data_IF_637247314033
#
_entry.id   IF_637247314033
#
_cell.length_a   1.000
_cell.length_b   1.000
_cell.length_c   1.000
_cell.angle_alpha   90.00
_cell.angle_beta   90.00
_cell.angle_gamma   90.00
#
_symmetry.space_group_name_H-M   'P 1'
#
loop_
_entity.id
_entity.type
_entity.pdbx_description
1 polymer ?
#
# COMPACT_ATOMS: atom_id res chain seq x y z
N UNK A 1 -25.00 18.44 83.77
CA UNK A 1 -23.50 19.12 83.30
C UNK A 1 -22.42 17.89 82.62
N UNK A 2 -22.57 17.69 81.19
CA UNK A 2 -21.54 16.72 80.73
C UNK A 2 -20.60 17.09 79.15
N UNK A 3 -19.77 18.16 79.54
CA UNK A 3 -18.90 18.11 78.21
C UNK A 3 -19.15 17.82 77.04
N UNK A 4 -18.76 18.47 75.78
CA UNK A 4 -18.54 18.52 74.49
C UNK A 4 -17.58 17.64 73.66
N UNK A 5 -17.35 16.87 73.17
CA UNK A 5 -15.80 17.00 72.20
C UNK A 5 -16.45 16.29 70.69
N UNK A 6 -15.97 17.45 69.91
CA UNK A 6 -16.12 17.43 68.68
C UNK A 6 -14.42 17.05 67.95
N UNK A 7 -15.00 15.91 67.18
CA UNK A 7 -14.00 15.09 66.09
C UNK A 7 -14.30 15.48 64.52
N UNK A 8 -13.67 16.50 63.89
CA UNK A 8 -13.29 16.88 62.90
C UNK A 8 -12.36 15.47 62.05
N UNK A 9 -13.52 14.75 61.16
CA UNK A 9 -12.71 13.56 60.35
C UNK A 9 -12.59 14.43 58.81
N UNK A 10 -10.83 14.35 58.81
CA UNK A 10 -10.97 14.68 57.16
C UNK A 10 -10.76 13.60 56.09
N UNK A 11 -11.74 13.36 55.29
CA UNK A 11 -11.78 12.26 53.84
C UNK A 11 -10.45 13.24 53.04
N UNK A 12 -9.76 12.11 52.92
CA UNK A 12 -8.58 12.60 51.78
C UNK A 12 -9.36 11.33 50.65
N UNK A 13 -9.58 11.90 49.51
CA UNK A 13 -10.01 10.96 48.36
C UNK A 13 -8.85 10.90 47.46
N UNK A 14 -8.06 9.81 47.39
CA UNK A 14 -7.04 9.50 46.17
C UNK A 14 -7.65 8.90 44.76
N UNK A 15 -7.83 10.02 44.22
CA UNK A 15 -8.06 9.52 42.82
C UNK A 15 -6.86 8.75 42.05
N UNK A 16 -7.50 7.44 41.28
CA UNK A 16 -6.28 6.71 40.68
C UNK A 16 -6.75 7.09 38.98
N UNK A 17 -5.95 7.83 38.59
CA UNK A 17 -5.66 7.80 37.49
C UNK A 17 -5.01 6.67 36.71
N UNK A 18 -5.90 6.07 36.30
CA UNK A 18 -5.45 4.62 35.37
C UNK A 18 -4.82 5.17 33.93
N UNK A 19 -4.27 5.34 33.40
CA UNK A 19 -3.44 5.63 32.42
C UNK A 19 -3.19 4.37 31.53
N UNK A 20 -4.45 4.17 30.42
CA UNK A 20 -4.47 3.02 29.74
C UNK A 20 -3.41 3.22 28.24
N UNK A 21 -2.22 2.83 28.77
CA UNK A 21 -1.24 3.40 27.61
C UNK A 21 -2.16 2.15 26.24
N UNK A 22 -2.72 3.15 25.28
CA UNK A 22 -2.86 2.08 24.29
C UNK A 22 -1.47 1.54 23.53
N UNK A 23 -1.09 0.19 23.65
CA UNK A 23 0.05 -0.04 22.77
C UNK A 23 -0.69 -0.13 21.31
N UNK A 24 0.29 0.81 20.81
CA UNK A 24 -0.45 0.92 18.99
C UNK A 24 0.58 -0.20 18.48
N UNK A 25 -0.60 -1.01 18.13
CA UNK A 25 0.12 -2.47 17.32
C UNK A 25 0.78 -2.12 16.41
N UNK A 26 1.99 -2.31 16.51
CA UNK A 26 2.99 -2.05 15.22
C UNK A 26 2.88 -2.70 13.97
N UNK A 27 2.94 -1.71 13.05
CA UNK A 27 2.22 -1.71 11.94
C UNK A 27 3.74 -2.55 11.15
N UNK A 28 2.82 -3.59 9.83
CA UNK A 28 3.62 -4.72 9.21
C UNK A 28 4.13 -4.31 8.51
N UNK A 29 5.52 -5.40 8.59
CA UNK A 29 6.53 -5.17 7.31
C UNK A 29 6.24 -5.78 6.50
N UNK A 30 6.33 -5.05 5.21
CA UNK A 30 5.91 -5.28 3.75
C UNK A 30 7.44 -5.14 2.92
N UNK A 31 7.31 -6.46 1.82
CA UNK A 31 8.51 -6.48 0.94
C UNK A 31 7.34 -6.97 -0.09
N UNK A 32 8.12 -6.13 -1.34
CA UNK A 32 7.80 -6.09 -2.61
C UNK A 32 8.72 -7.07 -3.57
N UNK A 33 8.17 -7.94 -4.74
CA UNK A 33 9.38 -8.62 -5.51
C UNK A 33 8.53 -8.46 -6.66
N UNK A 34 8.75 -8.18 -7.83
CA UNK A 34 8.26 -8.42 -9.00
C UNK A 34 9.13 -9.19 -10.34
N UNK A 35 10.61 -10.07 -9.57
CA UNK A 35 11.31 -10.86 -10.51
C UNK A 35 10.62 -12.57 -10.89
N UNK A 36 10.98 -13.05 -12.03
CA UNK A 36 10.56 -14.39 -11.77
C UNK A 36 10.98 -16.02 -11.45
N UNK A 37 11.71 -15.52 -9.73
CA UNK A 37 12.10 -16.27 -8.85
C UNK A 37 11.58 -15.69 -7.33
N UNK A 38 10.74 -15.80 -6.62
CA UNK A 38 10.25 -14.63 -5.43
C UNK A 38 11.05 -15.93 -4.77
N UNK A 39 12.67 -15.44 -3.60
CA UNK A 39 13.03 -15.65 -2.95
C UNK A 39 12.47 -16.09 -1.36
N UNK A 40 11.65 -16.96 -1.40
CA UNK A 40 10.53 -17.62 -0.61
C UNK A 40 11.18 -17.48 0.62
N UNK A 41 12.39 -17.90 1.09
CA UNK A 41 12.94 -17.87 2.57
C UNK A 41 13.07 -16.49 3.44
N UNK A 42 13.48 -15.93 2.22
CA UNK A 42 14.09 -13.87 2.73
C UNK A 42 12.61 -13.44 2.80
N UNK A 43 11.85 -13.54 1.28
CA UNK A 43 10.44 -13.16 1.66
C UNK A 43 9.72 -13.12 2.99
N UNK A 44 9.98 -14.44 3.48
CA UNK A 44 9.01 -15.05 4.91
C UNK A 44 9.86 -14.57 6.10
N UNK A 45 10.72 -13.52 6.08
CA UNK A 45 11.05 -12.27 7.17
C UNK A 45 10.01 -11.05 7.25
N UNK A 46 8.74 -11.04 6.55
CA UNK A 46 7.78 -10.24 6.28
C UNK A 46 6.84 -10.00 6.65
N UNK A 47 6.33 -9.49 7.49
CA UNK A 47 5.09 -9.62 7.62
C UNK A 47 3.61 -9.71 6.29
N UNK A 48 4.04 -9.00 5.50
CA UNK A 48 3.79 -9.01 4.00
C UNK A 48 4.72 -9.31 2.87
N UNK A 49 4.22 -10.10 1.93
CA UNK A 49 5.25 -9.86 0.56
C UNK A 49 4.31 -9.72 -0.70
N UNK A 50 4.47 -8.98 -0.99
CA UNK A 50 3.96 -8.46 -2.67
C UNK A 50 4.51 -8.82 -3.58
N UNK A 51 3.89 -9.84 -4.44
CA UNK A 51 4.03 -10.67 -5.59
C UNK A 51 3.63 -10.21 -7.06
N UNK A 52 4.01 -9.91 -8.37
CA UNK A 52 4.01 -10.03 -9.42
C UNK A 52 3.19 -11.49 -9.49
N UNK A 53 1.88 -11.56 -10.21
CA UNK A 53 1.46 -13.05 -10.02
C UNK A 53 2.05 -14.18 -11.19
N UNK A 54 2.07 -13.07 -12.22
CA UNK A 54 2.52 -13.64 -13.16
C UNK A 54 3.69 -14.59 -13.38
N UNK A 55 4.97 -14.52 -12.10
CA UNK A 55 6.11 -15.02 -11.77
C UNK A 55 5.95 -16.63 -12.00
N UNK A 56 4.56 -17.22 -11.94
CA UNK A 56 4.59 -18.38 -11.40
C UNK A 56 4.42 -19.03 -10.06
N UNK A 57 4.10 -17.69 -9.10
CA UNK A 57 4.34 -18.43 -7.69
C UNK A 57 2.79 -18.85 -7.61
N UNK A 58 3.17 -19.97 -6.85
CA UNK A 58 1.48 -20.23 -6.10
C UNK A 58 1.91 -20.16 -4.75
N UNK A 59 0.74 -18.92 -4.15
CA UNK A 59 1.25 -19.14 -2.36
C UNK A 59 0.08 -20.02 -1.67
N UNK A 60 -0.25 -21.01 -2.20
CA UNK A 60 -0.37 -21.94 -1.58
C UNK A 60 0.65 -23.16 -1.29
N UNK A 61 1.97 -23.41 -2.41
CA UNK A 61 2.49 -24.15 -2.35
C UNK A 61 3.88 -23.71 -1.11
N UNK A 62 3.85 -21.74 -0.98
CA UNK A 62 4.54 -21.80 -0.16
C UNK A 62 4.03 -21.03 1.08
N UNK A 63 2.47 -21.42 2.11
CA UNK A 63 2.05 -21.75 2.82
C UNK A 63 3.03 -20.85 4.00
N UNK A 64 3.01 -20.14 4.97
CA UNK A 64 3.73 -19.56 5.91
C UNK A 64 2.82 -18.80 6.97
N UNK A 65 3.16 -19.48 8.59
CA UNK A 65 2.52 -18.75 9.36
C UNK A 65 2.44 -17.28 9.67
N UNK A 66 3.35 -16.62 9.18
CA UNK A 66 3.93 -15.51 9.37
C UNK A 66 3.75 -14.13 8.39
N UNK A 67 4.05 -15.02 7.38
CA UNK A 67 4.08 -13.98 5.95
C UNK A 67 2.81 -14.27 4.92
N UNK A 68 2.24 -13.07 4.85
CA UNK A 68 0.90 -13.60 4.05
C UNK A 68 1.03 -12.86 3.07
N UNK A 69 0.90 -13.78 1.05
CA UNK A 69 1.78 -13.33 0.32
C UNK A 69 -0.07 -12.99 -0.26
N UNK A 70 0.81 -11.47 -1.03
CA UNK A 70 -0.39 -10.71 -1.85
C UNK A 70 0.28 -10.70 -3.82
N UNK A 71 -0.94 -10.11 -4.33
CA UNK A 71 -0.91 -10.19 -5.74
C UNK A 71 -0.50 -8.45 -6.08
N UNK A 72 0.43 -8.52 -6.78
CA UNK A 72 0.48 -6.86 -7.19
C UNK A 72 -0.74 -6.96 -8.54
N UNK A 73 -1.59 -6.36 -8.42
CA UNK A 73 -2.18 -5.95 -9.77
C UNK A 73 -2.40 -4.12 -9.94
N UNK A 74 -1.98 -4.19 -11.20
CA UNK A 74 -2.56 -2.82 -11.91
C UNK A 74 -4.27 -2.21 -11.96
N UNK A 75 -4.65 -1.36 -11.50
CA UNK A 75 -5.77 -0.87 -11.98
C UNK A 75 -6.28 -0.15 -12.71
N UNK A 76 -5.50 1.64 -12.67
CA UNK A 76 -5.51 2.37 -13.79
C UNK A 76 -4.81 2.15 -15.16
N UNK A 77 -3.96 1.22 -14.97
CA UNK A 77 -3.32 0.93 -16.25
C UNK A 77 -3.77 -0.57 -16.40
N UNK A 78 -3.13 -1.44 -17.72
CA UNK A 78 -3.14 -2.20 -18.52
C UNK A 78 -2.04 -2.52 -19.03
N UNK A 79 -1.01 -3.86 -18.74
CA UNK A 79 0.17 -4.51 -19.95
C UNK A 79 -0.23 -5.17 -20.88
N UNK A 80 0.19 -4.76 -21.78
CA UNK A 80 -0.30 -5.90 -23.20
C UNK A 80 -0.20 -7.49 -22.83
N UNK A 81 0.65 -8.07 -22.27
CA UNK A 81 1.45 -8.98 -21.63
C UNK A 81 0.47 -9.85 -20.53
N UNK A 82 -0.56 -9.24 -20.26
CA UNK A 82 -1.59 -9.15 -18.90
C UNK A 82 -2.54 -10.42 -19.99
N UNK A 83 -3.07 -11.62 -19.26
CA UNK A 83 -3.59 -12.99 -19.79
C UNK A 83 -5.32 -12.57 -20.16
N UNK A 84 -5.33 -11.25 -19.65
CA UNK A 84 -6.92 -10.71 -19.74
C UNK A 84 -7.09 -9.37 -20.41
N UNK A 85 -5.89 -8.81 -21.18
CA UNK A 85 -6.00 -7.79 -21.82
C UNK A 85 -6.86 -8.16 -23.00
N UNK A 86 -6.86 -9.51 -23.63
CA UNK A 86 -7.94 -9.44 -24.84
C UNK A 86 -9.46 -9.56 -24.68
N UNK A 87 -9.63 -9.64 -23.35
CA UNK A 87 -10.90 -9.75 -23.06
C UNK A 87 -11.43 -8.15 -22.36
N UNK A 88 -10.49 -6.75 -22.65
CA UNK A 88 -10.82 -6.06 -21.87
C UNK A 88 -11.71 -5.47 -23.11
N UNK A 89 -12.63 -4.60 -23.37
CA UNK A 89 -13.46 -3.71 -24.56
C UNK A 89 -12.49 -2.33 -24.76
N UNK A 90 -12.37 -2.37 -26.08
CA UNK A 90 -11.40 -1.17 -26.90
C UNK A 90 -11.86 0.03 -26.66
N UNK A 91 -13.02 0.14 -26.31
CA UNK A 91 -13.32 1.50 -26.25
C UNK A 91 -13.33 2.07 -24.58
N UNK A 92 -12.39 1.10 -24.00
CA UNK A 92 -12.32 1.23 -22.47
C UNK A 92 -11.09 1.64 -21.89
N UNK A 93 -10.12 1.11 -23.27
CA UNK A 93 -8.60 2.04 -23.02
C UNK A 93 -8.40 3.23 -24.17
N UNK A 94 -7.92 4.02 -22.91
CA UNK A 94 -8.05 5.75 -23.47
C UNK A 94 -6.92 6.40 -23.37
N UNK A 95 -6.15 5.85 -22.95
CA UNK A 95 -4.53 7.07 -23.03
C UNK A 95 -3.72 5.52 -23.15
N UNK A 96 -2.28 6.24 -23.31
CA UNK A 96 -0.79 5.59 -23.25
C UNK A 96 -0.05 5.82 -21.95
N UNK A 97 0.71 4.99 -21.40
CA UNK A 97 1.78 5.36 -21.03
C UNK A 97 2.83 5.08 -21.19
N UNK A 98 4.21 5.57 -21.67
CA UNK A 98 5.05 5.26 -22.99
C UNK A 98 6.03 4.95 -22.14
N UNK A 99 6.01 5.55 -20.56
CA UNK A 99 7.37 4.92 -19.58
C UNK A 99 7.21 3.77 -18.82
N UNK A 100 6.26 3.08 -19.07
CA UNK A 100 6.07 2.18 -18.74
C UNK A 100 5.32 0.93 -19.27
N UNK A 101 5.10 1.09 -21.35
CA UNK A 101 4.53 0.57 -22.09
C UNK A 101 3.11 0.16 -21.78
N UNK A 102 2.28 0.50 -20.45
CA UNK A 102 0.82 0.45 -20.49
C UNK A 102 -0.03 0.89 -21.64
N UNK A 103 -1.61 0.78 -20.99
CA UNK A 103 -2.45 1.06 -21.97
C UNK A 103 -3.15 2.22 -20.46
N UNK A 104 -3.58 3.06 -20.19
CA UNK A 104 -4.59 3.83 -19.22
C UNK A 104 -6.11 2.78 -19.77
N UNK A 105 -7.17 2.43 -18.75
CA UNK A 105 -8.28 2.38 -18.56
C UNK A 105 -9.25 3.22 -17.89
N UNK A 106 -10.40 3.43 -18.80
CA UNK A 106 -11.27 4.20 -18.20
C UNK A 106 -12.05 3.65 -16.90
N UNK A 107 -11.98 4.49 -16.30
CA UNK A 107 -12.32 3.98 -14.71
C UNK A 107 -13.91 4.05 -14.48
N UNK A 108 -14.46 5.03 -15.54
CA UNK A 108 -15.87 5.39 -15.60
C UNK A 108 -16.76 4.35 -16.69
N UNK A 109 -16.19 3.73 -16.96
CA UNK A 109 -16.62 2.65 -17.95
C UNK A 109 -17.48 1.73 -17.21
N UNK A 110 -18.83 1.65 -16.55
CA UNK A 110 -19.76 1.04 -16.03
C UNK A 110 -19.52 -0.31 -15.85
N UNK A 111 -18.92 -1.30 -16.63
CA UNK A 111 -18.30 -2.88 -16.76
C UNK A 111 -17.44 -2.84 -15.98
N UNK A 112 -16.54 -2.01 -15.77
CA UNK A 112 -14.91 -1.95 -15.21
C UNK A 112 -14.92 -2.92 -14.11
N UNK A 113 -15.97 -2.04 -13.18
CA UNK A 113 -15.91 -2.75 -12.04
C UNK A 113 -16.23 -4.19 -11.82
N UNK A 114 -16.89 -4.57 -12.21
CA UNK A 114 -17.67 -6.19 -12.32
C UNK A 114 -16.44 -6.81 -13.18
N UNK A 115 -16.02 -6.06 -14.41
CA UNK A 115 -14.50 -6.80 -15.02
C UNK A 115 -13.53 -7.20 -14.53
N UNK A 116 -13.21 -6.01 -13.77
CA UNK A 116 -11.60 -6.08 -12.78
C UNK A 116 -12.12 -7.34 -11.52
N UNK A 117 -13.11 -7.17 -10.84
CA UNK A 117 -13.41 -8.86 -9.77
C UNK A 117 -13.48 -9.88 -10.60
N UNK A 118 -13.82 -10.19 -11.54
CA UNK A 118 -14.24 -11.03 -12.05
C UNK A 118 -12.65 -11.54 -13.02
N UNK A 119 -12.00 -10.72 -14.02
CA UNK A 119 -10.96 -11.22 -14.45
C UNK A 119 -9.66 -11.23 -13.52
N UNK A 120 -9.49 -10.36 -13.08
CA UNK A 120 -8.02 -10.18 -12.26
C UNK A 120 -7.95 -10.39 -10.87
N UNK A 121 -8.92 -10.42 -10.45
CA UNK A 121 -9.16 -10.69 -8.39
C UNK A 121 -9.78 -11.99 -8.91
N UNK A 122 -10.70 -12.83 -9.23
CA UNK A 122 -11.09 -14.05 -8.92
C UNK A 122 -10.47 -15.04 -9.05
N UNK A 123 -9.37 -14.56 -9.99
CA UNK A 123 -8.68 -15.64 -10.43
C UNK A 123 -7.25 -16.05 -9.68
N UNK A 124 -7.03 -15.02 -9.09
CA UNK A 124 -5.85 -14.78 -7.88
C UNK A 124 -6.30 -14.76 -6.58
N UNK A 125 -7.68 -14.63 -6.23
CA UNK A 125 -8.21 -15.15 -5.29
C UNK A 125 -8.53 -17.04 -4.77
N UNK A 126 -8.86 -17.53 -6.19
CA UNK A 126 -8.67 -19.00 -6.43
C UNK A 126 -7.43 -20.08 -6.56
N UNK A 127 -6.29 -18.78 -6.77
CA UNK A 127 -4.66 -19.06 -6.57
C UNK A 127 -4.04 -19.02 -5.72
N UNK A 128 -4.87 -18.25 -4.41
CA UNK A 128 -4.78 -18.57 -2.86
C UNK A 128 -4.26 -17.08 -2.28
N UNK A 129 -4.58 -16.05 -2.83
CA UNK A 129 -4.05 -14.48 -2.64
C UNK A 129 -5.18 -14.66 -2.04
N UNK A 130 -5.12 -13.64 -0.60
CA UNK A 130 -6.06 -12.85 0.20
C UNK A 130 -5.65 -11.61 0.60
N UNK A 131 -4.60 -10.88 0.12
CA UNK A 131 -4.45 -9.60 -0.34
C UNK A 131 -4.09 -8.97 -1.58
N UNK A 132 -3.93 -7.87 -1.96
CA UNK A 132 -3.62 -7.23 -3.12
C UNK A 132 -3.31 -5.81 -2.81
N UNK A 133 -1.93 -5.62 -3.97
CA UNK A 133 -1.63 -4.23 -3.88
C UNK A 133 -2.12 -3.64 -5.44
N UNK A 134 -2.97 -3.16 -4.90
CA UNK A 134 -3.45 -1.79 -5.86
C UNK A 134 -2.32 -0.82 -6.51
N UNK A 135 -1.99 -0.53 -7.42
CA UNK A 135 -1.29 0.48 -7.98
C UNK A 135 -2.37 1.12 -9.47
N UNK A 136 -1.16 1.96 -9.68
CA UNK A 136 -1.78 2.93 -10.59
C UNK A 136 -3.00 3.38 -10.49
N UNK A 137 -3.73 3.77 -9.00
CA UNK A 137 -4.88 4.45 -8.63
C UNK A 137 -4.50 6.40 -9.60
N UNK A 138 -3.79 6.44 -9.75
CA UNK A 138 -4.08 7.78 -10.09
C UNK A 138 -3.43 8.13 -11.63
N UNK A 139 -3.43 7.02 -11.97
CA UNK A 139 -2.80 7.19 -13.95
C UNK A 139 -3.81 7.84 -14.43
N UNK A 140 -5.38 8.04 -14.18
CA UNK A 140 -6.52 8.96 -14.73
C UNK A 140 -6.47 10.04 -14.87
N UNK A 141 -5.31 10.76 -14.32
CA UNK A 141 -4.73 12.12 -14.44
C UNK A 141 -3.94 12.34 -15.71
N UNK A 142 -3.00 11.12 -16.40
CA UNK A 142 -2.85 11.53 -17.81
C UNK A 142 -3.81 11.97 -18.90
N UNK A 143 -4.97 11.51 -18.62
CA UNK A 143 -5.93 11.56 -19.69
C UNK A 143 -7.18 12.32 -19.29
N UNK A 144 -7.55 12.47 -17.92
CA UNK A 144 -8.38 13.62 -17.49
C UNK A 144 -7.90 14.80 -17.13
N UNK A 145 -8.22 16.05 -17.91
CA UNK A 145 -7.85 17.43 -17.72
C UNK A 145 -9.07 18.26 -17.24
N UNK A 146 -9.79 17.92 -17.07
CA UNK A 146 -10.81 18.48 -16.10
C UNK A 146 -11.32 18.19 -15.16
N UNK A 147 -11.71 19.10 -14.23
CA UNK A 147 -12.56 18.77 -12.52
C UNK A 147 -13.13 17.64 -12.60
N UNK A 148 -14.25 17.44 -13.55
CA UNK A 148 -15.28 16.70 -13.60
C UNK A 148 -14.95 15.47 -14.66
N UNK A 149 -13.96 15.40 -15.20
CA UNK A 149 -13.66 14.51 -15.70
C UNK A 149 -12.77 13.45 -15.17
N UNK A 150 -12.05 14.36 -13.89
CA UNK A 150 -10.96 13.68 -12.77
C UNK A 150 -12.23 12.89 -11.47
N UNK A 151 -12.81 13.39 -11.71
CA UNK A 151 -14.16 13.15 -10.30
C UNK A 151 -14.52 11.97 -11.18
N UNK A 152 -14.95 11.86 -12.47
CA UNK A 152 -15.83 10.62 -12.82
C UNK A 152 -15.17 9.09 -13.17
N UNK A 153 -13.64 9.29 -13.00
CA UNK A 153 -12.62 8.42 -12.91
C UNK A 153 -12.12 8.26 -11.45
N UNK A 154 -12.00 8.72 -10.71
CA UNK A 154 -12.32 8.60 -8.65
C UNK A 154 -13.41 8.15 -8.46
N UNK A 155 -14.46 8.32 -8.87
CA UNK A 155 -16.00 7.50 -8.54
C UNK A 155 -16.20 6.20 -8.98
N UNK A 156 -15.88 5.87 -10.86
CA UNK A 156 -15.50 4.82 -10.60
C UNK A 156 -13.94 3.96 -10.29
N UNK A 157 -12.48 4.27 -9.94
CA UNK A 157 -12.36 3.38 -8.79
C UNK A 157 -12.60 2.92 -7.61
N UNK A 158 -13.48 4.24 -7.13
CA UNK A 158 -14.49 3.81 -5.71
C UNK A 158 -14.87 2.64 -5.89
N UNK A 159 -15.65 2.60 -7.07
CA UNK A 159 -16.54 1.31 -7.87
C UNK A 159 -15.81 0.27 -7.44
N UNK A 160 -14.77 0.06 -8.17
CA UNK A 160 -14.09 -0.98 -8.36
C UNK A 160 -13.72 -1.40 -7.09
N UNK A 161 -12.72 -1.05 -5.92
CA UNK A 161 -12.49 -0.96 -4.84
C UNK A 161 -13.54 -1.41 -3.45
N UNK A 162 -15.16 -1.15 -3.96
CA UNK A 162 -16.39 -1.44 -3.29
C UNK A 162 -16.48 -3.06 -3.68
N UNK A 163 -16.46 -2.71 -5.16
CA UNK A 163 -17.32 -4.41 -5.98
C UNK A 163 -15.63 -5.02 -5.49
N UNK A 164 -14.64 -5.17 -5.24
CA UNK A 164 -13.61 -6.20 -4.96
C UNK A 164 -13.96 -6.53 -3.36
N UNK A 165 -14.33 -5.44 -2.26
CA UNK A 165 -14.47 -5.60 -1.49
C UNK A 165 -15.94 -6.15 -1.00
N UNK A 166 -17.03 -5.65 -2.09
CA UNK A 166 -18.35 -6.55 -1.49
C UNK A 166 -17.93 -8.23 -1.87
N UNK A 167 -17.52 -8.40 -2.87
CA UNK A 167 -17.04 -10.03 -3.73
C UNK A 167 -16.27 -10.54 -2.65
N UNK A 168 -15.68 -10.32 -2.03
CA UNK A 168 -14.41 -10.75 -1.14
C UNK A 168 -13.94 -9.87 0.27
N UNK A 169 -14.88 -9.45 1.18
CA UNK A 169 -15.14 -8.75 2.49
C UNK A 169 -13.86 -8.84 3.20
N UNK A 170 -12.96 -10.09 3.12
CA UNK A 170 -11.84 -10.43 3.83
C UNK A 170 -10.72 -9.83 3.50
N UNK A 171 -10.75 -9.95 1.97
CA UNK A 171 -9.11 -9.07 0.86
C UNK A 171 -8.95 -7.96 1.71
N UNK A 172 -7.87 -7.70 1.79
CA UNK A 172 -6.56 -7.23 2.63
C UNK A 172 -6.20 -6.13 1.50
N UNK A 173 -6.27 -4.82 1.31
CA UNK A 173 -6.22 -3.76 -0.02
C UNK A 173 -5.09 -3.02 0.27
N UNK A 174 -3.79 -3.23 0.29
CA UNK A 174 -2.89 -2.34 -0.14
C UNK A 174 -2.83 -0.82 -1.49
N UNK A 175 -3.22 0.33 -0.61
CA UNK A 175 -3.30 1.47 -1.70
C UNK A 175 -1.86 1.74 -2.59
N UNK A 176 -1.55 1.89 -3.84
CA UNK A 176 -0.53 2.62 -4.06
C UNK A 176 -1.10 4.06 -4.29
N UNK A 177 -1.02 4.91 -3.56
CA UNK A 177 -1.14 6.33 -3.66
C UNK A 177 -2.48 6.23 -3.34
N UNK A 178 -3.43 6.69 -4.71
CA UNK A 178 -4.96 7.01 -4.57
C UNK A 178 -5.46 7.79 -3.80
N UNK A 179 -4.34 9.14 -2.92
CA UNK A 179 -4.92 9.95 -2.07
C UNK A 179 -6.27 10.68 -2.04
N UNK A 180 -6.75 11.14 -3.29
CA UNK A 180 -8.30 11.80 -3.80
C UNK A 180 -8.61 10.69 -3.66
N UNK A 181 -9.09 9.46 -3.89
CA UNK A 181 -10.32 8.57 -3.60
C UNK A 181 -10.31 8.20 -1.79
N UNK A 182 -9.27 8.38 -1.22
CA UNK A 182 -9.62 8.06 0.61
C UNK A 182 -10.37 8.39 1.24
N UNK A 183 -10.63 9.51 1.17
CA UNK A 183 -11.94 10.51 1.62
C UNK A 183 -13.16 9.16 1.66
N UNK A 184 -13.36 8.53 0.78
CA UNK A 184 -14.28 7.63 0.38
C UNK A 184 -14.22 6.34 0.46
N UNK A 185 -13.04 5.70 0.95
CA UNK A 185 -12.88 4.06 0.62
C UNK A 185 -11.94 3.87 1.71
N UNK A 186 -11.00 4.68 2.54
CA UNK A 186 -10.29 4.70 3.47
C UNK A 186 -10.20 3.22 4.25
N UNK A 187 -11.35 3.36 4.86
CA UNK A 187 -11.96 2.28 5.69
C UNK A 187 -11.75 0.59 4.87
N UNK A 188 -11.76 0.61 3.80
CA UNK A 188 -11.55 -0.08 2.93
C UNK A 188 -9.94 -0.98 2.77
N UNK A 189 -9.05 -0.07 2.94
CA UNK A 189 -7.75 -0.18 2.44
C UNK A 189 -7.54 -0.56 3.74
N UNK A 190 -6.05 -1.19 3.80
CA UNK A 190 -5.06 -2.43 4.73
C UNK A 190 -3.95 -1.36 4.86
N UNK A 191 -3.20 -1.16 4.34
CA UNK A 191 -2.49 0.46 4.27
C UNK A 191 -2.51 1.30 2.88
N UNK A 192 -1.47 2.45 3.22
CA UNK A 192 -1.89 3.24 1.92
C UNK A 192 0.47 2.93 1.59
N UNK A 193 0.54 2.53 0.29
CA UNK A 193 1.74 3.00 -0.20
C UNK A 193 2.10 4.50 -1.05
N UNK A 194 3.08 4.57 -1.38
CA UNK A 194 3.73 5.36 -2.24
C UNK A 194 5.06 5.38 -2.89
N UNK A 195 5.38 5.86 -4.09
CA UNK A 195 6.70 6.23 -4.37
C UNK A 195 7.28 7.14 -4.75
N UNK A 196 7.71 8.14 -4.38
CA UNK A 196 9.09 7.78 -3.11
C UNK A 196 9.56 8.82 -2.48
N UNK A 197 9.80 8.84 -1.36
CA UNK A 197 10.12 9.88 -0.70
C UNK A 197 11.35 10.55 -0.40
N UNK A 198 12.62 9.64 -0.69
CA UNK A 198 13.52 10.24 -0.27
C UNK A 198 15.03 10.10 -1.70
N UNK A 199 14.69 8.46 -1.85
CA UNK A 199 15.19 8.22 -3.23
C UNK A 199 14.20 7.76 -4.10
N UNK A 200 13.99 8.21 -5.24
CA UNK A 200 13.72 7.67 -6.65
C UNK A 200 13.87 6.85 -7.59
N UNK A 201 13.29 6.03 -8.82
CA UNK A 201 13.87 5.48 -9.66
C UNK A 201 13.03 6.35 -10.89
N UNK A 202 13.76 6.71 -11.78
CA UNK A 202 13.72 8.06 -13.09
C UNK A 202 13.45 6.62 -14.08
N UNK A 203 12.21 6.03 -14.45
CA UNK A 203 11.98 4.82 -15.35
C UNK A 203 12.38 5.84 -16.55
N UNK A 204 11.82 7.05 -16.89
CA UNK A 204 12.22 7.17 -18.11
C UNK A 204 14.19 7.24 -18.74
N UNK A 205 14.79 7.32 -17.87
CA UNK A 205 16.41 7.71 -17.88
C UNK A 205 17.05 6.52 -17.00
N UNK A 206 16.24 5.45 -16.45
CA UNK A 206 16.93 4.38 -15.72
C UNK A 206 17.54 4.36 -14.94
N UNK A 207 17.73 5.49 -13.83
CA UNK A 207 18.44 5.73 -13.10
C UNK A 207 18.09 6.32 -11.71
N UNK A 208 18.87 6.06 -10.15
CA UNK A 208 18.09 6.49 -9.25
C UNK A 208 18.14 8.23 -8.83
N UNK A 209 17.51 8.90 -8.44
CA UNK A 209 17.38 10.13 -8.17
C UNK A 209 16.96 10.65 -6.94
N UNK A 210 17.41 12.02 -6.48
CA UNK A 210 16.81 12.16 -5.55
C UNK A 210 15.28 12.99 -5.28
N UNK A 211 14.18 12.15 -4.73
CA UNK A 211 12.87 12.86 -4.45
C UNK A 211 12.84 14.49 -4.09
N UNK A 212 12.35 15.33 -5.05
CA UNK A 212 12.79 16.79 -5.14
C UNK A 212 12.15 16.98 -3.10
N UNK A 213 12.40 18.31 -2.79
CA UNK A 213 12.14 18.98 -1.29
C UNK A 213 10.63 19.18 -1.74
N UNK A 214 9.84 20.00 -2.28
CA UNK A 214 8.79 19.87 -2.66
C UNK A 214 7.51 19.13 -2.97
N UNK A 215 7.92 17.22 -3.89
CA UNK A 215 7.53 16.45 -3.56
C UNK A 215 7.41 16.02 -2.37
N UNK A 216 8.68 15.61 -1.80
CA UNK A 216 8.64 15.03 -0.33
C UNK A 216 7.79 15.84 0.47
N UNK A 217 7.79 17.06 0.73
CA UNK A 217 7.16 17.89 1.72
C UNK A 217 5.88 17.67 1.43
N UNK A 218 5.00 17.37 0.34
CA UNK A 218 3.65 17.27 -0.41
C UNK A 218 3.53 15.52 -0.21
N UNK A 219 4.05 14.64 -0.38
CA UNK A 219 3.94 13.51 0.27
C UNK A 219 4.25 13.42 1.96
N UNK A 220 5.18 13.83 2.71
CA UNK A 220 5.00 14.00 3.99
C UNK A 220 3.23 14.73 4.42
N UNK A 221 3.00 15.09 4.00
CA UNK A 221 1.60 15.74 4.32
C UNK A 221 0.52 15.39 4.43
N UNK A 222 0.40 14.08 2.50
CA UNK A 222 -0.44 12.87 2.69
C UNK A 222 -0.45 12.34 3.62
N UNK A 223 1.38 11.62 3.87
CA UNK A 223 1.14 10.52 4.62
C UNK A 223 1.02 11.12 6.19
N UNK A 224 0.27 12.37 6.65
CA UNK A 224 0.59 12.78 8.15
C UNK A 224 -1.23 12.51 7.97
N UNK A 225 -2.03 12.76 7.08
CA UNK A 225 -3.24 13.19 6.85
C UNK A 225 -3.83 11.35 7.08
N UNK A 226 -3.30 10.47 6.47
CA UNK A 226 -3.33 8.96 6.02
C UNK A 226 -3.02 8.11 7.59
N UNK A 227 -2.23 8.94 8.80
CA UNK A 227 -1.82 8.15 9.58
C UNK A 227 -2.79 8.90 10.58
N UNK A 228 -2.74 9.98 10.67
CA UNK A 228 -3.82 11.14 11.75
C UNK A 228 -4.90 11.02 11.64
N UNK A 229 -5.90 11.17 10.58
CA UNK A 229 -7.25 11.06 10.16
C UNK A 229 -7.45 9.83 10.32
N UNK A 230 -6.97 9.02 9.01
CA UNK A 230 -7.33 7.95 8.49
C UNK A 230 -6.69 6.49 9.26
N UNK A 231 -5.94 7.08 10.44
CA UNK A 231 -5.78 5.54 11.00
C UNK A 231 -4.59 4.69 10.58
N UNK A 232 -4.51 5.13 8.86
CA UNK A 232 -3.72 3.61 8.60
C UNK A 232 -2.41 3.71 8.28
N UNK A 233 -1.76 2.69 8.50
CA UNK A 233 0.15 2.37 8.19
C UNK A 233 0.02 3.21 7.18
N UNK A 234 1.78 3.72 6.48
CA UNK A 234 1.77 3.95 5.38
C UNK A 234 3.20 3.53 5.46
N UNK A 235 3.41 3.54 3.73
CA UNK A 235 4.77 2.42 3.37
C UNK A 235 5.57 3.22 2.21
N UNK A 236 6.68 3.59 2.29
CA UNK A 236 7.02 4.43 1.18
C UNK A 236 8.14 3.47 0.67
N UNK A 237 8.18 3.19 -0.54
CA UNK A 237 8.64 2.28 -1.14
C UNK A 237 9.71 3.28 -1.87
N UNK A 238 11.17 3.30 -1.92
CA UNK A 238 12.06 3.65 -2.31
C UNK A 238 13.39 3.16 -2.81
N UNK A 239 13.90 3.91 -3.44
CA UNK A 239 15.19 3.15 -4.56
C UNK A 239 16.76 3.38 -4.57
N UNK A 240 16.88 2.31 -4.15
CA UNK A 240 18.71 2.10 -4.37
C UNK A 240 19.16 1.28 -5.05
N UNK A 241 20.57 1.20 -6.11
CA UNK A 241 21.22 0.52 -6.48
C UNK A 241 21.30 -0.93 -5.89
N UNK A 242 21.57 -2.12 -6.76
CA UNK A 242 21.34 -3.50 -6.05
C UNK A 242 22.90 -2.96 -5.16
N UNK A 243 23.08 -3.40 -3.80
CA UNK A 243 24.40 -3.86 -3.44
C UNK A 243 24.77 -2.65 -2.89
N UNK A 244 23.86 -1.41 -2.88
CA UNK A 244 23.85 -0.44 -2.33
C UNK A 244 23.27 0.06 -0.53
N UNK A 245 23.73 -0.86 0.23
CA UNK A 245 23.45 -1.60 1.61
C UNK A 245 24.01 -0.64 2.42
N UNK A 246 24.33 0.66 2.16
CA UNK A 246 24.40 2.05 3.04
C UNK A 246 23.07 2.70 2.44
N UNK A 247 23.21 3.29 1.24
CA UNK A 247 22.15 3.75 1.00
C UNK A 247 21.00 3.23 1.76
N UNK A 248 20.64 1.73 1.13
CA UNK A 248 19.35 1.37 1.55
C UNK A 248 19.10 1.62 3.31
N UNK A 249 20.22 1.23 3.97
CA UNK A 249 19.72 1.26 5.46
C UNK A 249 19.36 2.90 5.51
N UNK A 250 20.09 3.79 5.16
CA UNK A 250 20.15 5.31 6.08
C UNK A 250 18.80 5.92 5.04
N UNK A 251 18.32 5.05 3.99
CA UNK A 251 16.97 5.98 3.84
C UNK A 251 15.74 5.22 4.53
N UNK A 252 15.92 3.76 4.38
CA UNK A 252 15.19 3.32 5.57
C UNK A 252 15.07 3.85 6.74
N UNK A 253 16.18 4.27 7.80
CA UNK A 253 16.20 4.98 8.98
C UNK A 253 15.55 6.36 8.83
N UNK A 254 15.47 7.07 7.44
CA UNK A 254 15.43 8.22 7.38
C UNK A 254 13.41 8.05 7.33
N UNK A 255 12.90 7.46 6.61
CA UNK A 255 11.55 6.81 6.55
C UNK A 255 11.33 6.50 7.70
N UNK A 256 11.45 5.52 8.52
CA UNK A 256 11.26 5.36 9.93
C UNK A 256 11.25 6.48 11.00
N UNK A 257 11.91 7.03 10.64
CA UNK A 257 12.42 8.42 11.59
C UNK A 257 11.09 9.70 11.22
N UNK A 258 10.32 9.73 10.10
CA UNK A 258 9.04 10.15 9.89
C UNK A 258 7.74 9.38 10.43
N UNK A 259 8.10 8.05 10.83
CA UNK A 259 6.59 7.60 11.59
C UNK A 259 6.31 6.60 10.16
N UNK A 260 7.08 6.38 9.26
CA UNK A 260 6.44 5.92 7.56
C UNK A 260 7.46 4.22 7.89
N UNK A 261 6.50 3.51 7.25
CA UNK A 261 7.07 2.18 7.25
C UNK A 261 8.05 2.21 5.65
N UNK A 262 9.29 1.62 6.10
CA UNK A 262 10.03 1.68 5.12
C UNK A 262 10.27 -0.04 4.00
N UNK A 263 10.22 0.28 2.51
CA UNK A 263 10.72 -0.88 1.99
C UNK A 263 11.78 -0.37 0.88
N UNK A 264 13.28 0.02 0.92
CA UNK A 264 13.82 0.39 -0.06
C UNK A 264 14.77 -1.45 -0.94
N UNK A 265 14.60 -0.87 -2.05
CA UNK A 265 15.35 -1.94 -3.10
C UNK A 265 15.49 -1.17 -3.93
N UNK A 266 15.92 -2.44 -5.16
CA UNK A 266 16.36 -1.94 -6.30
C UNK A 266 15.04 -1.36 -7.17
N UNK A 267 15.37 -0.48 -8.45
CA UNK A 267 14.35 -0.08 -9.68
C UNK A 267 13.18 -1.20 -10.13
N UNK A 268 13.98 -2.33 -10.24
CA UNK A 268 13.31 -3.35 -10.90
C UNK A 268 12.04 -3.83 -10.27
N UNK A 269 12.41 -3.88 -8.47
CA UNK A 269 12.05 -4.94 -7.68
C UNK A 269 12.45 -6.39 -7.79
N UNK A 270 13.49 -6.53 -7.89
CA UNK A 270 14.12 -8.02 -8.37
C UNK A 270 15.08 -8.38 -7.11
N UNK A 271 15.25 -7.54 -6.32
CA UNK A 271 15.93 -7.82 -4.79
C UNK A 271 15.04 -7.27 -3.95
N UNK A 272 15.41 -8.39 -2.44
CA UNK A 272 14.61 -8.44 -1.66
C UNK A 272 15.32 -7.36 -1.04
N UNK A 273 14.14 -6.06 -0.88
CA UNK A 273 14.66 -4.61 -0.31
C UNK A 273 15.11 -4.67 1.46
N UNK A 274 15.42 -3.93 1.88
CA UNK A 274 15.46 -3.12 3.41
C UNK A 274 14.65 -2.71 4.15
N UNK A 275 13.58 -3.41 4.81
CA UNK A 275 12.25 -2.93 5.64
C UNK A 275 12.49 -3.18 7.12
N UNK A 276 11.93 -3.37 7.77
CA UNK A 276 11.56 -3.55 9.42
C UNK A 276 11.68 -5.29 8.64
N UNK A 277 12.78 -5.76 8.89
CA UNK A 277 12.11 -7.74 8.82
C UNK A 277 12.23 -7.47 10.37
N UNK A 278 11.38 -9.02 10.25
CA UNK A 278 10.67 -9.40 11.81
C UNK A 278 11.66 -9.63 12.47
N UNK A 279 12.20 -9.47 13.85
CA UNK A 279 13.28 -9.74 14.53
C UNK A 279 13.60 -11.36 14.70
N UNK A 280 14.16 -12.02 14.43
CA UNK A 280 14.29 -13.14 14.24
C UNK A 280 13.75 -13.56 15.70
N UNK A 281 12.52 -14.76 15.76
CA UNK A 281 11.69 -14.93 17.19
C UNK A 281 12.68 -15.45 18.20
N UNK A 282 13.24 -14.91 19.74
CA UNK A 282 13.61 -15.78 20.45
C UNK A 282 12.16 -16.70 20.77
#
# INVERSE_FOLDING_TARGET
MLRFAARVARVVIVGVLSSAAHAQASAPSVALFYGEHPPVAQLGAFDVAVIEPDSGFDPRAHRNAHTAWFAYVSVGEVSRERPYYAAIPKAWLVGRNDIWASTVVNQDAAGWPAFYVEHVIAPLWKLGYRGFFLDTLDSYQLVAKTAEARARQEAGLVSVIRAIKARYPQAKLIFNRGFEILPQVHALAYAVAFESLYRGWDQAQQRYVEVPQDDRDWLLAQAKTIREQYRLPVLSIDYCAPHDDECARDTAALISAAGIMPYVTDGGLQTVGTGPARAPGR
#
